data_IF_716968448880
#
_entry.id   IF_716968448880
#
_cell.length_a   1.000
_cell.length_b   1.000
_cell.length_c   1.000
_cell.angle_alpha   90.00
_cell.angle_beta   90.00
_cell.angle_gamma   90.00
#
_symmetry.space_group_name_H-M   'P 1'
#
loop_
_entity.id
_entity.type
_entity.pdbx_description
1 polymer ?
#
# COMPACT_ATOMS: atom_id res chain seq x y z
N UNK A 1 -20.37 8.64 -27.11
CA UNK A 1 -19.79 6.77 -26.16
C UNK A 1 -18.57 7.22 -25.57
N UNK A 2 -18.92 6.51 -24.55
CA UNK A 2 -16.98 6.23 -23.90
C UNK A 2 -16.36 4.61 -24.39
N UNK A 3 -15.41 4.59 -24.37
CA UNK A 3 -14.38 3.29 -24.98
C UNK A 3 -14.47 2.45 -23.30
N UNK A 4 -14.63 1.38 -23.52
CA UNK A 4 -14.79 0.32 -22.56
C UNK A 4 -14.10 -0.92 -22.60
N UNK A 5 -13.94 -1.43 -21.64
CA UNK A 5 -12.62 -2.43 -21.72
C UNK A 5 -13.49 -3.42 -20.60
N UNK A 6 -13.99 -4.50 -21.05
CA UNK A 6 -14.54 -5.82 -20.72
C UNK A 6 -13.34 -7.10 -20.00
N UNK A 7 -13.26 -7.25 -18.55
CA UNK A 7 -12.72 -8.64 -18.33
C UNK A 7 -13.34 -9.83 -17.47
N UNK A 8 -12.66 -10.47 -17.21
CA UNK A 8 -13.64 -11.67 -16.46
C UNK A 8 -13.42 -11.06 -15.17
N UNK A 9 -14.52 -11.35 -14.43
CA UNK A 9 -14.50 -11.36 -13.00
C UNK A 9 -13.57 -12.54 -12.22
N UNK A 10 -12.68 -11.78 -11.85
CA UNK A 10 -11.99 -12.77 -10.75
C UNK A 10 -11.73 -13.27 -9.07
N UNK A 11 -12.31 -14.20 -9.10
CA UNK A 11 -13.07 -14.77 -7.67
C UNK A 11 -11.27 -15.00 -7.10
N UNK A 12 -10.82 -13.94 -6.38
CA UNK A 12 -9.63 -14.20 -5.35
C UNK A 12 -9.82 -14.13 -3.85
N UNK A 13 -8.63 -15.05 -3.51
CA UNK A 13 -8.84 -15.24 -1.94
C UNK A 13 -8.35 -14.16 -1.36
N UNK A 14 -7.36 -13.22 -1.46
CA UNK A 14 -7.35 -12.70 -0.67
C UNK A 14 -6.64 -10.91 -2.38
N UNK A 15 -6.66 -9.46 -1.86
CA UNK A 15 -5.89 -8.72 -2.65
C UNK A 15 -4.63 -8.18 -1.53
N UNK A 16 -3.47 -8.37 -2.40
CA UNK A 16 -2.41 -7.12 -2.24
C UNK A 16 -1.85 -6.61 -2.51
N UNK A 17 -0.41 -5.59 -2.23
CA UNK A 17 0.20 -4.67 -2.84
C UNK A 17 1.25 -4.72 -2.65
N UNK A 18 2.54 -4.19 -3.70
CA UNK A 18 3.46 -4.16 -3.67
C UNK A 18 4.02 -2.84 -3.96
N UNK A 19 5.09 -2.02 -3.13
CA UNK A 19 5.00 -0.67 -3.72
C UNK A 19 7.00 -0.82 -3.88
N UNK A 20 7.30 -0.85 -5.34
CA UNK A 20 8.68 -0.37 -5.68
C UNK A 20 8.90 0.67 -5.98
N UNK A 21 10.12 1.13 -5.01
CA UNK A 21 10.89 2.67 -5.68
C UNK A 21 12.14 2.25 -6.80
N UNK A 22 12.10 2.98 -7.82
CA UNK A 22 12.94 3.00 -8.43
C UNK A 22 14.24 4.67 -8.64
N UNK A 23 15.42 4.47 -8.54
CA UNK A 23 16.05 6.03 -8.65
C UNK A 23 16.42 6.48 -10.19
N UNK A 24 16.45 8.09 -9.97
CA UNK A 24 17.09 8.15 -11.00
C UNK A 24 18.83 7.46 -11.34
N UNK A 25 19.17 6.74 -10.92
CA UNK A 25 20.47 5.75 -11.35
C UNK A 25 19.81 4.18 -11.71
N UNK A 26 18.90 3.83 -11.14
CA UNK A 26 18.12 2.79 -11.69
C UNK A 26 18.29 1.76 -10.37
N UNK A 27 18.56 2.27 -9.40
CA UNK A 27 18.60 1.33 -7.99
C UNK A 27 17.17 0.93 -7.62
N UNK A 28 16.98 -0.23 -7.13
CA UNK A 28 15.52 -0.56 -6.56
C UNK A 28 15.25 -0.80 -5.35
N UNK A 29 14.53 -0.41 -4.50
CA UNK A 29 13.98 -1.03 -3.46
C UNK A 29 11.98 -1.42 -3.34
N UNK A 30 12.63 -2.56 -2.25
CA UNK A 30 10.85 -3.20 -2.86
C UNK A 30 10.42 -3.11 -0.85
N UNK A 31 9.34 -2.60 -0.86
CA UNK A 31 8.20 -2.59 0.08
C UNK A 31 7.65 -3.92 0.29
N UNK A 32 7.85 -4.88 1.63
CA UNK A 32 7.40 -6.44 1.27
C UNK A 32 5.98 -6.03 1.20
N UNK A 33 5.00 -7.60 0.50
CA UNK A 33 4.04 -7.53 0.08
C UNK A 33 2.80 -7.44 1.27
N UNK A 34 1.54 -6.23 1.08
CA UNK A 34 1.07 -6.19 2.06
C UNK A 34 -0.48 -6.72 1.65
N UNK A 35 -1.60 -7.41 2.70
CA UNK A 35 -2.90 -7.65 2.25
C UNK A 35 -3.45 -6.61 2.44
N UNK A 36 -4.78 -6.23 1.46
CA UNK A 36 -5.59 -5.10 1.14
C UNK A 36 -7.32 -5.57 1.16
N UNK A 37 -7.67 -4.46 2.10
CA UNK A 37 -9.40 -5.49 2.28
C UNK A 37 -10.03 -4.08 1.87
N UNK A 38 -11.05 -4.06 0.17
CA UNK A 38 -11.81 -3.22 0.36
C UNK A 38 -13.55 -3.29 0.78
N UNK A 39 -13.96 -2.22 0.94
CA UNK A 39 -15.54 -2.02 1.12
C UNK A 39 -15.82 -1.11 0.18
N UNK A 40 -17.10 -1.57 -0.80
CA UNK A 40 -17.80 -0.63 -1.62
C UNK A 40 -16.53 -0.18 -2.53
N UNK A 41 -15.59 -0.75 -2.78
CA UNK A 41 -14.29 -0.67 -3.92
C UNK A 41 -13.87 0.69 -3.27
N UNK A 42 -13.64 0.71 -1.99
CA UNK A 42 -12.69 1.65 -1.39
C UNK A 42 -11.71 0.70 -0.63
N UNK A 43 -10.14 1.28 -0.75
CA UNK A 43 -9.24 0.88 0.53
C UNK A 43 -9.65 0.92 1.90
N UNK A 44 -10.25 -0.01 2.64
CA UNK A 44 -10.51 -0.10 4.25
C UNK A 44 -9.35 -0.38 5.12
N UNK A 45 -9.17 -1.41 4.93
CA UNK A 45 -7.70 -1.93 5.71
C UNK A 45 -6.62 -2.61 4.97
N UNK A 46 -5.48 -2.15 5.40
CA UNK A 46 -4.42 -2.24 5.10
C UNK A 46 -3.41 -3.51 5.88
N UNK A 47 -2.81 -4.80 5.92
CA UNK A 47 -2.39 -5.64 6.80
C UNK A 47 -1.17 -5.87 6.31
N UNK A 48 0.25 -5.83 7.43
CA UNK A 48 1.06 -5.71 7.09
C UNK A 48 2.00 -6.57 8.23
N UNK A 49 2.63 -7.93 8.00
CA UNK A 49 2.93 -8.34 6.57
C UNK A 49 1.51 -8.76 5.84
N UNK A 50 1.92 -9.28 4.63
CA UNK A 50 0.69 -10.31 4.14
C UNK A 50 0.34 -11.81 4.75
N UNK A 51 -0.79 -12.51 4.77
CA UNK A 51 -0.72 -13.39 4.82
C UNK A 51 -0.62 -14.32 3.86
N UNK A 52 -0.03 -14.34 3.46
CA UNK A 52 0.54 -15.07 2.00
C UNK A 52 1.50 -16.14 2.03
N UNK A 53 2.18 -16.97 1.30
CA UNK A 53 3.39 -17.84 1.43
C UNK A 53 4.36 -17.13 0.80
N UNK A 54 5.94 -17.55 1.28
CA UNK A 54 7.07 -16.83 0.93
C UNK A 54 6.86 -17.00 -0.44
N UNK A 55 6.89 -17.84 -1.20
CA UNK A 55 6.78 -18.41 -2.74
C UNK A 55 5.72 -17.18 -3.27
N UNK A 56 4.54 -17.06 -2.83
CA UNK A 56 3.74 -16.10 -3.33
C UNK A 56 4.04 -14.48 -2.88
N UNK A 57 4.54 -14.39 -2.26
CA UNK A 57 5.34 -13.04 -2.00
C UNK A 57 6.61 -12.42 -2.50
N UNK A 58 7.48 -13.59 -2.90
CA UNK A 58 8.78 -13.76 -4.05
C UNK A 58 8.35 -13.54 -5.39
N UNK A 59 7.24 -14.19 -5.40
CA UNK A 59 6.33 -13.93 -7.14
C UNK A 59 6.29 -12.58 -7.43
N UNK A 60 4.82 -12.04 -6.38
CA UNK A 60 4.58 -10.73 -6.30
C UNK A 60 5.66 -9.61 -6.57
N UNK A 61 7.03 -9.52 -5.52
CA UNK A 61 8.07 -9.10 -5.67
C UNK A 61 8.77 -8.56 -6.74
N UNK A 62 8.58 -9.53 -7.88
CA UNK A 62 9.75 -10.28 -8.99
C UNK A 62 8.47 -9.22 -9.74
N UNK A 63 7.40 -9.62 -10.05
CA UNK A 63 6.19 -9.31 -11.09
C UNK A 63 6.66 -7.62 -11.31
N UNK A 64 6.47 -7.17 -9.82
CA UNK A 64 6.69 -5.77 -9.30
C UNK A 64 7.99 -5.02 -9.90
N UNK A 65 9.20 -5.78 -9.82
CA UNK A 65 10.39 -5.32 -10.24
C UNK A 65 10.30 -4.94 -11.91
N UNK A 66 9.88 -6.75 -12.50
CA UNK A 66 9.82 -6.77 -13.71
C UNK A 66 8.93 -5.53 -15.06
N UNK A 67 7.75 -5.29 -13.68
CA UNK A 67 6.80 -4.36 -14.25
C UNK A 67 7.45 -2.74 -13.80
N UNK A 68 8.34 -2.27 -12.77
CA UNK A 68 9.29 -0.61 -12.72
C UNK A 68 10.33 -0.99 -13.68
N UNK A 69 10.29 -2.01 -13.58
CA UNK A 69 12.00 -1.66 -15.22
C UNK A 69 11.17 -1.67 -16.30
N UNK A 70 10.09 -2.41 -17.07
CA UNK A 70 9.56 -2.29 -18.67
C UNK A 70 8.88 -0.77 -17.99
N UNK A 71 8.59 -0.04 -17.50
CA UNK A 71 7.73 0.96 -17.51
C UNK A 71 8.99 2.09 -17.36
N UNK A 72 10.40 1.83 -17.25
CA UNK A 72 11.19 3.12 -17.09
C UNK A 72 10.96 3.75 -15.74
N UNK A 73 10.28 3.28 -14.57
CA UNK A 73 10.42 4.27 -13.68
C UNK A 73 11.38 4.74 -12.97
N UNK A 74 10.57 6.14 -12.36
CA UNK A 74 11.55 6.97 -11.89
C UNK A 74 10.49 7.28 -10.91
N UNK A 75 10.79 7.06 -9.51
CA UNK A 75 9.73 7.55 -8.30
C UNK A 75 9.22 5.96 -7.66
N UNK A 76 8.21 6.11 -7.71
CA UNK A 76 7.25 5.03 -6.89
C UNK A 76 6.22 4.16 -7.78
N UNK A 77 6.06 3.00 -7.18
CA UNK A 77 4.84 2.70 -8.44
C UNK A 77 4.23 1.22 -7.60
N UNK A 78 3.58 1.67 -7.12
CA UNK A 78 2.05 0.46 -6.62
C UNK A 78 1.89 -0.39 -7.35
N UNK A 79 1.49 -1.81 -6.95
CA UNK A 79 0.95 -2.61 -7.98
C UNK A 79 0.04 -3.66 -6.95
N UNK A 80 -1.19 -3.40 -7.25
CA UNK A 80 -2.05 -4.40 -7.11
C UNK A 80 -2.28 -5.15 -7.74
N UNK A 81 -2.49 -6.80 -6.81
CA UNK A 81 -2.71 -7.91 -7.19
C UNK A 81 -3.74 -8.33 -6.34
N UNK A 82 -4.24 -9.82 -7.11
CA UNK A 82 -5.58 -10.88 -6.54
C UNK A 82 -4.67 -11.98 -6.82
N UNK A 83 -4.33 -12.83 -5.37
CA UNK A 83 -3.85 -14.16 -5.17
C UNK A 83 -5.18 -14.54 -5.00
N UNK A 84 -5.18 -15.88 -5.47
CA UNK A 84 -6.42 -17.28 -5.69
C UNK A 84 -6.09 -18.13 -4.49
N UNK A 85 -6.85 -18.51 -4.48
CA UNK A 85 -6.90 -20.38 -3.88
C UNK A 85 -5.75 -20.88 -4.10
N UNK A 86 -5.16 -20.68 -5.14
CA UNK A 86 -4.10 -22.03 -5.53
C UNK A 86 -2.29 -21.28 -4.97
N UNK A 87 -2.78 -20.05 -4.29
CA UNK A 87 -1.35 -18.67 -4.12
C UNK A 87 -0.60 -18.32 -5.61
N UNK A 88 -1.54 -18.44 -6.34
CA UNK A 88 -1.21 -17.64 -8.00
C UNK A 88 -1.78 -16.19 -7.60
N UNK A 89 -0.61 -15.96 -8.26
CA UNK A 89 -0.89 -14.13 -8.30
C UNK A 89 -1.36 -13.66 -9.98
N UNK A 90 -2.65 -12.89 -10.16
CA UNK A 90 -2.90 -12.01 -11.07
C UNK A 90 -2.59 -10.79 -10.97
N UNK A 91 -2.09 -9.78 -11.56
CA UNK A 91 -2.18 -8.18 -11.48
C UNK A 91 -3.38 -7.54 -12.11
N UNK A 92 -3.70 -6.70 -10.92
CA UNK A 92 -5.00 -5.93 -11.15
C UNK A 92 -4.41 -4.63 -11.70
N UNK A 93 -4.07 -3.85 -11.10
CA UNK A 93 -3.86 -2.37 -11.41
C UNK A 93 -2.71 -1.82 -10.89
N UNK A 94 -2.14 -0.49 -11.19
CA UNK A 94 -0.65 -0.21 -11.71
C UNK A 94 -0.99 1.68 -11.19
N UNK A 95 -0.10 1.80 -9.66
CA UNK A 95 -0.11 2.98 -9.56
C UNK A 95 1.18 3.95 -9.30
N UNK A 96 1.60 5.15 -10.65
CA UNK A 96 3.24 5.44 -10.42
C UNK A 96 3.22 6.66 -9.32
N UNK A 97 3.09 6.68 -8.08
CA UNK A 97 3.11 7.56 -7.44
C UNK A 97 2.84 6.69 -5.96
N UNK A 98 3.20 7.28 -4.94
CA UNK A 98 2.97 7.49 -3.46
C UNK A 98 1.33 6.42 -3.29
N UNK A 99 1.00 5.16 -2.71
CA UNK A 99 -0.18 4.83 -2.58
C UNK A 99 -0.87 4.31 -1.46
N UNK A 100 -1.89 4.98 -1.01
CA UNK A 100 -2.71 4.45 -0.18
C UNK A 100 -2.48 3.15 0.80
N UNK A 101 -2.12 2.30 0.24
CA UNK A 101 -1.79 0.64 1.11
C UNK A 101 -0.48 0.43 1.21
N UNK A 102 0.23 2.25 1.20
CA UNK A 102 2.00 2.45 1.50
C UNK A 102 1.75 3.22 2.61
N UNK A 103 0.85 3.90 3.16
CA UNK A 103 0.96 4.51 4.22
C UNK A 103 1.19 3.91 5.64
N UNK A 104 0.75 2.92 6.00
CA UNK A 104 2.00 2.16 7.15
C UNK A 104 3.03 2.13 7.45
N UNK A 105 3.92 2.38 5.86
CA UNK A 105 5.13 2.56 6.05
C UNK A 105 5.68 3.54 6.87
N UNK A 106 4.72 4.92 7.33
CA UNK A 106 5.24 6.23 7.90
C UNK A 106 5.79 5.77 9.43
N UNK A 107 4.85 4.67 9.99
CA UNK A 107 5.13 4.07 11.39
C UNK A 107 5.52 2.60 11.52
N UNK A 108 5.91 1.69 10.62
CA UNK A 108 6.03 0.52 9.85
C UNK A 108 7.49 -0.30 9.65
N UNK A 109 8.12 0.96 8.66
CA UNK A 109 9.00 0.95 7.79
C UNK A 109 10.18 1.75 8.16
N UNK A 110 11.41 1.00 7.90
CA UNK A 110 12.39 2.25 8.17
C UNK A 110 12.58 3.58 7.38
N UNK A 111 12.21 3.48 6.10
CA UNK A 111 11.66 4.50 5.37
C UNK A 111 10.29 4.59 4.74
N UNK A 112 9.86 5.99 5.10
CA UNK A 112 8.25 6.31 4.39
C UNK A 112 8.19 6.08 3.06
N UNK A 113 7.25 5.68 2.54
CA UNK A 113 7.16 6.03 0.42
C UNK A 113 6.97 7.34 0.74
N UNK A 114 6.86 7.97 0.99
CA UNK A 114 6.84 9.59 0.88
C UNK A 114 8.69 10.44 1.01
N UNK A 115 8.98 9.85 2.03
CA UNK A 115 10.39 10.02 1.91
C UNK A 115 11.68 9.18 1.23
N UNK A 116 11.03 8.23 0.94
CA UNK A 116 11.22 7.12 -0.56
C UNK A 116 11.26 7.82 -2.03
N UNK A 117 9.83 8.30 -2.01
CA UNK A 117 10.02 9.10 -2.93
C UNK A 117 10.37 10.00 -3.35
N UNK A 118 10.69 11.04 -2.30
CA UNK A 118 11.25 12.61 -2.55
C UNK A 118 13.23 11.80 -3.40
N UNK A 119 13.33 10.87 -2.30
CA UNK A 119 14.79 10.05 -2.46
C UNK A 119 14.96 9.99 -3.41
N UNK A 120 14.35 9.22 -4.23
CA UNK A 120 13.94 8.22 -5.83
C UNK A 120 13.83 9.70 -6.73
N UNK A 121 13.61 10.80 -6.71
CA UNK A 121 12.89 11.61 -7.97
C UNK A 121 13.96 12.63 -7.66
N UNK A 122 15.22 12.88 -6.74
CA UNK A 122 16.08 13.60 -6.06
C UNK A 122 17.01 13.04 -6.12
N UNK A 123 17.76 11.84 -6.61
CA UNK A 123 19.09 11.15 -6.84
C UNK A 123 19.74 11.08 -5.71
N UNK A 124 19.24 11.29 -4.27
CA UNK A 124 19.51 10.48 -3.52
C UNK A 124 19.55 9.26 -2.91
N UNK A 125 20.58 8.52 -2.62
CA UNK A 125 20.54 7.11 -2.17
C UNK A 125 18.90 6.53 -1.88
N UNK A 126 18.49 5.58 -2.20
CA UNK A 126 17.13 5.03 -1.66
C UNK A 126 17.37 4.17 0.34
N UNK A 127 16.55 4.71 0.40
CA UNK A 127 16.56 4.38 1.77
C UNK A 127 15.64 2.30 2.21
N UNK A 128 16.16 2.49 3.49
CA UNK A 128 15.85 0.65 3.29
C UNK A 128 14.18 0.06 3.60
N UNK A 129 13.62 -0.51 3.33
CA UNK A 129 12.50 -0.97 3.14
C UNK A 129 11.85 -1.60 4.17
N UNK A 130 13.25 -2.24 4.79
CA UNK A 130 12.58 -3.33 6.22
C UNK A 130 11.36 -2.89 6.87
N UNK A 131 10.06 -3.92 7.05
CA UNK A 131 9.49 -3.67 8.30
C UNK A 131 10.17 -3.85 9.47
N UNK A 132 10.12 -2.85 10.43
CA UNK A 132 10.10 -2.05 11.25
C UNK A 132 9.21 -3.34 12.77
N UNK A 133 8.07 -3.44 12.19
CA UNK A 133 7.02 -4.24 13.27
C UNK A 133 5.62 -3.97 12.43
N UNK A 134 4.82 -4.59 12.36
CA UNK A 134 3.78 -5.38 12.04
C UNK A 134 2.67 -4.03 12.29
N UNK A 135 1.56 -3.57 11.30
CA UNK A 135 0.85 -2.42 11.31
C UNK A 135 -0.47 -3.54 10.39
N UNK A 136 -1.45 -2.96 11.41
CA UNK A 136 -2.81 -3.13 10.34
C UNK A 136 -2.87 -1.24 10.06
N UNK A 137 -3.46 -1.00 8.87
CA UNK A 137 -3.72 0.43 8.93
C UNK A 137 -5.12 0.18 8.72
N UNK A 138 -6.02 1.19 8.90
CA UNK A 138 -7.75 1.76 8.84
C UNK A 138 -7.73 3.40 8.37
N UNK A 139 -8.15 3.32 7.26
CA UNK A 139 -9.01 4.28 6.76
C UNK A 139 -9.80 4.96 7.09
N UNK A 140 -10.03 6.26 7.48
CA UNK A 140 -10.98 6.83 7.59
C UNK A 140 -11.84 7.83 6.80
N UNK A 141 -12.96 7.42 6.47
CA UNK A 141 -13.66 7.35 5.34
C UNK A 141 -15.10 7.82 5.68
N UNK A 142 -14.91 9.14 5.37
CA UNK A 142 -16.33 10.18 5.86
C UNK A 142 -16.75 10.22 7.41
N UNK A 143 -17.60 9.96 7.84
CA UNK A 143 -17.70 9.60 9.36
C UNK A 143 -17.13 8.66 10.20
N UNK A 144 -16.30 8.11 9.54
CA UNK A 144 -15.53 7.25 10.23
C UNK A 144 -14.48 8.17 11.26
N UNK A 145 -14.03 9.20 10.78
CA UNK A 145 -13.17 10.33 11.48
C UNK A 145 -13.81 10.33 12.85
N UNK A 146 -15.06 10.32 12.89
CA UNK A 146 -15.71 10.45 14.54
C UNK A 146 -15.44 9.14 15.34
N UNK A 147 -14.75 8.45 14.70
CA UNK A 147 -14.37 6.90 15.98
C UNK A 147 -12.61 7.37 16.44
N UNK A 148 -11.81 8.46 15.77
CA UNK A 148 -11.24 8.76 16.09
C UNK A 148 -10.35 8.91 17.69
N UNK A 149 -11.49 9.48 18.87
CA UNK A 149 -11.50 10.03 19.67
C UNK A 149 -11.21 8.34 20.28
N UNK A 150 -11.40 6.95 20.04
CA UNK A 150 -11.13 5.97 20.63
C UNK A 150 -10.41 4.92 20.76
N UNK A 151 -9.34 5.68 19.38
CA UNK A 151 -7.60 5.72 19.58
C UNK A 151 -6.88 6.28 20.70
N UNK A 152 -7.09 7.48 20.98
CA UNK A 152 -6.42 8.31 22.24
C UNK A 152 -5.68 7.75 22.98
N UNK A 153 -6.41 6.70 23.63
CA UNK A 153 -5.46 6.24 24.73
C UNK A 153 -4.59 4.81 24.56
N UNK A 154 -4.87 4.65 22.65
CA UNK A 154 -4.17 3.33 22.46
C UNK A 154 -2.65 3.95 22.04
N UNK A 155 -2.05 3.36 22.98
CA UNK A 155 -0.21 3.47 22.59
C UNK A 155 0.34 2.68 21.36
N UNK A 156 -0.37 1.98 20.77
CA UNK A 156 0.03 1.62 19.71
C UNK A 156 -0.83 1.95 18.39
N UNK A 157 -1.78 2.83 18.41
CA UNK A 157 -2.73 3.88 17.33
C UNK A 157 -1.62 4.63 16.99
N UNK A 158 -1.27 5.15 15.71
CA UNK A 158 -0.29 6.37 14.73
C UNK A 158 -1.67 7.34 14.11
N UNK A 159 -2.33 8.26 14.89
CA UNK A 159 -3.25 8.97 13.83
C UNK A 159 -3.17 10.14 12.82
N UNK A 160 -3.27 9.88 11.82
CA UNK A 160 -2.73 11.07 10.72
C UNK A 160 -4.28 11.46 10.06
N UNK A 161 -4.45 12.66 10.52
CA UNK A 161 -5.46 13.44 9.69
C UNK A 161 -4.97 14.55 8.78
N UNK A 162 -5.87 14.42 7.62
CA UNK A 162 -5.24 15.42 6.41
C UNK A 162 -5.79 17.01 6.59
N UNK A 163 -6.37 17.52 7.54
CA UNK A 163 -6.71 18.31 7.79
C UNK A 163 -8.05 18.49 6.81
N UNK A 164 -8.99 17.97 5.93
CA UNK A 164 -9.61 17.85 5.33
C UNK A 164 -10.86 19.07 6.19
N UNK A 165 -11.25 20.15 5.62
CA UNK A 165 -12.56 20.96 6.20
C UNK A 165 -13.84 20.12 6.61
N UNK A 166 -14.10 19.50 5.70
CA UNK A 166 -15.43 19.08 5.38
C UNK A 166 -15.50 17.46 5.34
N UNK A 167 -16.52 16.79 6.59
CA UNK A 167 -17.01 15.43 6.03
C UNK A 167 -17.78 15.09 4.85
N UNK A 168 -17.22 14.11 3.73
CA UNK A 168 -18.49 13.73 3.01
C UNK A 168 -18.36 11.93 2.92
N UNK A 169 -19.51 11.43 2.45
CA UNK A 169 -19.29 9.90 1.90
C UNK A 169 -18.40 9.94 1.55
N UNK A 170 -17.63 8.43 0.76
CA UNK A 170 -16.58 8.21 0.43
C UNK A 170 -15.15 8.69 0.63
N UNK A 171 -15.32 9.92 1.16
CA UNK A 171 -14.29 10.98 1.29
C UNK A 171 -12.77 10.11 1.94
N UNK A 172 -11.90 9.79 2.04
CA UNK A 172 -10.88 9.82 3.15
C UNK A 172 -10.47 11.06 3.76
N UNK A 173 -10.67 10.91 5.28
CA UNK A 173 -10.03 11.87 5.81
C UNK A 173 -8.83 11.89 6.65
N UNK A 174 -8.37 11.01 6.89
CA UNK A 174 -7.38 10.23 7.27
C UNK A 174 -6.98 8.59 7.43
N UNK A 175 -5.68 8.41 8.00
CA UNK A 175 -5.42 6.96 8.35
C UNK A 175 -4.98 6.79 9.37
N UNK A 176 -5.20 5.36 10.63
CA UNK A 176 -4.54 5.23 11.90
C UNK A 176 -3.85 4.05 11.71
N UNK A 177 -2.34 3.90 11.80
CA UNK A 177 -1.69 2.91 11.75
C UNK A 177 -1.72 2.09 13.42
N UNK A 178 -2.09 0.90 13.13
CA UNK A 178 -2.25 0.31 14.63
C UNK A 178 -1.09 -0.70 14.54
N UNK A 179 0.12 -0.67 15.82
CA UNK A 179 1.43 -1.48 15.71
C UNK A 179 0.62 -2.78 16.52
N UNK A 180 0.31 -4.11 15.56
CA UNK A 180 -0.16 -4.93 15.85
C UNK A 180 0.96 -5.97 16.46
N UNK A 181 1.01 -7.16 17.58
CA UNK A 181 1.50 -7.92 18.30
C UNK A 181 1.79 -9.09 17.26
N UNK A 182 3.13 -9.86 16.92
CA UNK A 182 3.10 -11.13 16.45
C UNK A 182 2.81 -12.05 17.45
#
# INVERSE_FOLDING_TARGET
>A
GHDLVLEKFIKFEREISVIVARDVNHHTKVYQPVENRHVNHILDTTIVPANITEKTANLATTMSLILANSLNLIGLLAVEMFVMEDESVIMNEIAPRPHNSGHWTQDGSQTSQFEQFVRAITGQPLGETGMIRPITMKNLIGNAIDQVPVFFNDPNAKIHLYGKAEVRPGRKMGHINIITKN
#
